data_IF_333030770893
#
_entry.id   IF_333030770893
#
_cell.length_a   1.000
_cell.length_b   1.000
_cell.length_c   1.000
_cell.angle_alpha   90.00
_cell.angle_beta   90.00
_cell.angle_gamma   90.00
#
_symmetry.space_group_name_H-M   'P 1'
#
loop_
_entity.id
_entity.type
_entity.pdbx_description
1 polymer ?
#
# COMPACT_ATOMS: atom_id res chain seq x y z
N UNK A 1 -1.05 16.80 -6.45
CA UNK A 1 -0.97 16.19 -5.14
C UNK A 1 -0.12 15.01 -6.05
N UNK A 2 1.05 14.64 -5.71
CA UNK A 2 2.03 13.28 -6.57
C UNK A 2 1.73 12.55 -5.82
N UNK A 3 1.61 11.24 -6.47
CA UNK A 3 1.12 9.59 -5.53
C UNK A 3 2.63 8.97 -6.48
N UNK A 4 3.11 8.25 -5.40
CA UNK A 4 4.31 7.38 -5.75
C UNK A 4 3.85 5.53 -5.55
N UNK A 5 4.50 4.91 -6.92
CA UNK A 5 4.22 3.67 -6.68
C UNK A 5 5.47 2.99 -6.24
N UNK A 6 4.74 2.47 -4.99
CA UNK A 6 6.16 1.04 -4.39
C UNK A 6 5.58 -0.39 -4.78
N UNK A 7 6.71 -0.83 -5.66
CA UNK A 7 6.89 -2.39 -5.93
C UNK A 7 7.15 -3.00 -4.68
N UNK A 8 6.30 -3.87 -4.07
CA UNK A 8 6.04 -4.69 -3.18
C UNK A 8 6.26 -4.56 -1.89
N UNK A 9 5.76 -5.21 -0.55
CA UNK A 9 5.35 -5.14 1.08
C UNK A 9 6.21 -5.40 1.88
N UNK A 10 7.65 -5.56 1.27
CA UNK A 10 8.45 -5.26 2.50
C UNK A 10 8.46 -4.49 3.35
N UNK A 11 9.60 -4.78 4.89
CA UNK A 11 10.20 -3.97 5.63
C UNK A 11 10.57 -2.54 5.18
N UNK A 12 11.45 -2.64 3.83
CA UNK A 12 11.74 -1.26 2.93
C UNK A 12 10.89 -0.41 2.42
N UNK A 13 9.66 -1.36 1.79
CA UNK A 13 8.82 -0.29 1.16
C UNK A 13 7.50 0.10 1.81
N UNK A 14 7.40 -0.63 3.12
CA UNK A 14 6.52 -0.19 4.27
C UNK A 14 7.13 1.01 4.87
N UNK A 15 8.58 1.27 5.14
CA UNK A 15 9.35 1.94 5.32
C UNK A 15 9.55 3.16 4.54
N UNK A 16 9.54 3.19 3.48
CA UNK A 16 9.70 4.07 2.48
C UNK A 16 8.29 4.97 2.51
N UNK A 17 7.06 3.90 2.44
CA UNK A 17 5.81 4.55 2.57
C UNK A 17 5.56 5.56 4.22
N UNK A 18 6.01 5.21 4.77
CA UNK A 18 5.68 5.77 5.60
C UNK A 18 6.26 7.24 5.96
N UNK A 19 7.69 7.42 5.11
CA UNK A 19 8.45 8.09 5.38
C UNK A 19 8.06 9.69 4.16
N UNK A 20 7.45 8.78 2.95
CA UNK A 20 6.56 9.54 1.89
C UNK A 20 5.05 10.09 2.54
N UNK A 21 4.31 9.43 3.55
CA UNK A 21 3.52 10.15 3.39
C UNK A 21 3.57 10.67 4.69
N UNK A 22 4.40 10.68 5.62
CA UNK A 22 4.46 11.61 7.01
C UNK A 22 5.58 13.34 5.70
N UNK A 23 6.06 13.48 4.63
CA UNK A 23 6.00 14.14 3.58
C UNK A 23 5.13 14.63 2.68
N UNK A 24 3.93 14.34 2.84
CA UNK A 24 2.71 15.12 2.42
C UNK A 24 2.53 14.20 1.26
N UNK A 25 3.03 12.75 0.47
CA UNK A 25 3.08 12.47 -0.56
C UNK A 25 1.97 11.65 0.13
N UNK A 26 1.06 11.12 -1.49
CA UNK A 26 0.39 9.96 -1.27
C UNK A 26 1.26 8.33 -2.01
N UNK A 27 0.67 7.45 -1.56
CA UNK A 27 1.54 6.29 -1.84
C UNK A 27 0.59 5.07 -2.13
N UNK A 28 1.11 4.50 -3.75
CA UNK A 28 0.47 3.18 -4.02
C UNK A 28 1.21 2.22 -3.56
N UNK A 29 0.99 1.23 -2.62
CA UNK A 29 1.86 0.11 -2.80
C UNK A 29 1.33 -1.07 -3.60
N UNK A 30 1.74 -1.86 -3.96
CA UNK A 30 1.52 -3.06 -5.29
C UNK A 30 2.37 -3.91 -4.51
N UNK A 31 1.82 -5.12 -4.50
CA UNK A 31 2.35 -6.62 -4.22
C UNK A 31 1.68 -7.60 -5.01
N UNK A 32 2.31 -8.77 -5.20
CA UNK A 32 1.42 -9.94 -5.12
C UNK A 32 1.10 -10.57 -4.54
N UNK A 33 0.92 -10.30 -3.12
CA UNK A 33 0.14 -10.92 -2.10
C UNK A 33 -0.85 -10.34 -2.02
N UNK A 34 -1.98 -11.08 -1.74
CA UNK A 34 -3.58 -10.56 -1.41
C UNK A 34 -3.90 -9.58 -0.36
N UNK A 35 -2.93 -10.03 1.01
CA UNK A 35 -3.21 -8.85 2.00
C UNK A 35 -1.57 -9.16 2.91
N UNK A 36 -1.18 -7.77 2.79
CA UNK A 36 0.59 -7.76 3.13
C UNK A 36 0.74 -7.89 4.53
N UNK A 37 1.32 -8.64 5.18
CA UNK A 37 1.46 -8.75 6.23
C UNK A 37 1.93 -7.33 7.27
N UNK A 38 2.94 -6.76 6.52
CA UNK A 38 3.10 -5.29 7.36
C UNK A 38 2.02 -4.24 7.66
N UNK A 39 0.89 -4.38 6.69
CA UNK A 39 0.01 -3.85 6.36
C UNK A 39 -1.56 -4.05 7.68
N UNK A 40 -1.73 -5.50 7.79
CA UNK A 40 -2.13 -5.68 8.45
C UNK A 40 -2.03 -5.80 10.01
N UNK A 41 -0.46 -5.38 10.43
CA UNK A 41 0.38 -5.29 11.37
C UNK A 41 -0.02 -3.86 11.99
N UNK A 42 0.95 -2.64 10.87
CA UNK A 42 1.21 -1.39 11.14
C UNK A 42 0.01 -0.60 10.88
N UNK A 43 -1.08 -0.77 10.00
CA UNK A 43 -2.23 0.00 9.45
C UNK A 43 -3.17 -0.75 9.51
N UNK A 44 -2.87 -1.78 9.66
CA UNK A 44 -4.78 -2.25 10.59
C UNK A 44 -5.41 -1.73 11.56
N UNK A 45 -4.08 -1.27 12.65
CA UNK A 45 -4.33 -0.13 13.96
C UNK A 45 -5.02 1.28 13.90
N UNK A 46 -4.79 1.54 12.53
CA UNK A 46 -5.50 2.71 12.23
C UNK A 46 -6.46 2.76 11.54
N UNK A 47 -7.65 1.31 11.63
CA UNK A 47 -8.99 1.08 12.00
C UNK A 47 -9.00 0.31 12.81
N UNK A 48 -9.43 1.06 13.72
CA UNK A 48 -9.66 0.27 15.30
C UNK A 48 -10.18 -0.79 15.37
N UNK A 49 -9.51 -0.91 16.52
CA UNK A 49 -9.65 -2.56 16.92
C UNK A 49 -11.02 -2.35 18.21
N UNK A 50 -11.80 -1.56 18.36
CA UNK A 50 -12.90 -1.33 18.40
C UNK A 50 -13.83 -1.06 17.60
N UNK A 51 -15.19 -1.98 17.83
CA UNK A 51 -16.14 -1.95 16.44
C UNK A 51 -16.88 -0.27 15.91
N UNK A 52 -16.42 0.48 16.68
CA UNK A 52 -16.83 1.49 15.62
C UNK A 52 -16.27 1.95 14.54
N UNK A 53 -14.82 1.53 14.43
CA UNK A 53 -13.72 1.55 13.20
C UNK A 53 -14.26 1.08 11.60
N UNK A 54 -15.34 0.32 11.85
CA UNK A 54 -16.63 0.28 10.35
C UNK A 54 -16.67 1.85 9.59
N UNK A 55 -16.87 2.83 10.12
CA UNK A 55 -16.84 3.79 9.95
C UNK A 55 -16.35 4.89 9.77
N UNK A 56 -14.68 4.70 10.14
CA UNK A 56 -13.73 5.34 9.91
C UNK A 56 -12.56 4.56 9.01
N UNK A 57 -12.67 3.66 8.26
CA UNK A 57 -12.22 3.24 7.31
C UNK A 57 -11.80 4.02 5.85
N UNK A 58 -12.79 4.79 5.77
CA UNK A 58 -13.29 5.89 4.87
C UNK A 58 -13.13 7.09 5.12
N UNK A 59 -11.08 7.55 3.95
CA UNK A 59 -11.46 9.25 4.37
C UNK A 59 -13.04 9.89 4.17
N UNK A 60 -13.08 10.48 5.39
CA UNK A 60 -14.46 11.45 5.35
C UNK A 60 -14.58 12.25 3.98
N UNK A 61 -15.20 13.20 3.56
CA UNK A 61 -15.77 13.74 2.42
C UNK A 61 -14.67 14.82 2.26
N UNK A 62 -14.18 15.12 1.36
CA UNK A 62 -13.10 16.14 0.84
C UNK A 62 -11.35 15.61 1.71
N UNK A 63 -11.21 14.78 2.19
CA UNK A 63 -10.27 13.75 2.10
C UNK A 63 -9.85 12.96 1.30
N UNK A 64 -7.97 13.10 0.92
CA UNK A 64 -7.56 12.11 0.16
C UNK A 64 -7.05 10.96 0.82
N UNK A 65 -7.13 9.35 0.51
CA UNK A 65 -6.43 8.46 1.16
C UNK A 65 -4.87 8.56 0.84
N UNK A 66 -4.03 8.75 2.00
CA UNK A 66 -2.89 9.04 1.56
C UNK A 66 -2.04 7.77 1.23
N UNK A 67 -2.56 6.51 1.58
CA UNK A 67 -2.35 4.61 1.42
C UNK A 67 -3.25 3.93 0.54
N UNK A 68 -2.61 3.69 -0.25
CA UNK A 68 -3.68 2.51 -1.31
C UNK A 68 -2.99 1.40 -1.86
N UNK A 69 -3.43 0.38 -1.16
CA UNK A 69 -2.85 -1.30 -1.38
C UNK A 69 -3.49 -1.54 -2.73
N UNK A 70 -2.57 -2.00 -3.49
CA UNK A 70 -3.03 -3.24 -4.59
C UNK A 70 -2.57 -4.53 -4.57
N UNK A 71 -3.30 -5.40 -4.31
CA UNK A 71 -2.55 -6.69 -3.31
C UNK A 71 -2.95 -7.46 -4.72
N UNK A 72 -2.57 -8.45 -4.91
CA UNK A 72 -2.72 -9.78 -5.96
C UNK A 72 -2.39 -9.10 -7.26
N UNK A 73 -1.10 -8.18 -7.25
CA UNK A 73 -0.35 -8.07 -8.33
C UNK A 73 0.98 -8.14 -8.65
N UNK A 74 1.31 -8.84 -9.57
CA UNK A 74 2.59 -9.36 -10.45
C UNK A 74 3.38 -8.05 -10.95
N UNK A 75 4.19 -7.29 -10.40
CA UNK A 75 4.28 -6.11 -12.03
C UNK A 75 5.92 -6.83 -12.25
N UNK A 76 6.48 -6.58 -13.57
CA UNK A 76 7.22 -7.51 -14.16
C UNK A 76 7.23 -7.60 -15.69
N UNK A 77 7.93 -7.96 -16.70
CA UNK A 77 7.92 -7.93 -17.71
C UNK A 77 6.78 -9.20 -18.00
N UNK A 78 7.05 -10.32 -17.56
CA UNK A 78 5.81 -11.33 -17.51
C UNK A 78 4.97 -11.58 -16.49
N UNK A 79 4.65 -10.24 -15.85
CA UNK A 79 3.99 -9.92 -14.76
C UNK A 79 2.88 -9.74 -15.23
N UNK A 80 1.66 -8.85 -14.20
CA UNK A 80 0.24 -8.45 -14.46
C UNK A 80 0.01 -6.98 -15.30
N UNK A 81 0.92 -6.46 -14.94
CA UNK A 81 1.39 -5.32 -15.42
C UNK A 81 2.81 -4.85 -15.80
N UNK A 82 3.42 -4.08 -16.43
CA UNK A 82 4.65 -3.80 -16.50
C UNK A 82 5.06 -2.39 -15.60
N UNK A 83 6.19 -1.90 -15.07
CA UNK A 83 6.35 -0.41 -14.73
C UNK A 83 6.42 0.56 -15.18
N UNK A 84 5.96 0.56 -16.88
CA UNK A 84 6.33 1.26 -18.33
C UNK A 84 4.73 1.58 -17.81
N UNK A 85 3.55 0.91 -17.78
CA UNK A 85 2.30 1.14 -17.69
C UNK A 85 1.85 1.22 -16.92
N UNK A 86 2.52 0.88 -15.23
CA UNK A 86 2.20 2.10 -14.23
C UNK A 86 2.84 3.23 -14.40
N UNK A 87 3.39 3.61 -14.78
CA UNK A 87 4.11 5.06 -15.04
C UNK A 87 2.88 6.02 -16.38
N UNK A 88 2.76 4.96 -17.17
CA UNK A 88 1.72 5.43 -18.36
C UNK A 88 0.18 5.83 -18.04
N UNK A 89 -0.23 4.55 -17.09
CA UNK A 89 -1.47 4.89 -16.66
C UNK A 89 -1.65 6.11 -15.22
N UNK A 90 -0.37 6.22 -14.69
CA UNK A 90 -0.48 7.45 -13.64
C UNK A 90 -0.14 9.01 -14.19
N UNK A 91 0.30 8.53 -15.28
CA UNK A 91 0.58 10.36 -16.08
C UNK A 91 -0.96 10.96 -16.53
N UNK A 92 -1.71 10.21 -16.61
CA UNK A 92 -3.31 10.56 -16.41
C UNK A 92 -3.74 11.64 -15.18
N UNK A 93 -3.50 11.14 -14.67
CA UNK A 93 -3.84 11.89 -12.93
C UNK A 93 -4.82 10.94 -12.39
N UNK A 94 -5.46 9.90 -13.38
CA UNK A 94 -6.92 9.29 -13.15
C UNK A 94 -6.29 7.57 -12.08
N UNK A 95 -6.54 7.86 -10.88
CA UNK A 95 -5.96 7.18 -10.02
C UNK A 95 -6.50 5.67 -10.16
N UNK A 96 -7.83 5.88 -10.73
CA UNK A 96 -8.44 4.55 -11.11
C UNK A 96 -8.29 3.69 -12.44
N UNK A 97 -7.10 3.95 -13.13
CA UNK A 97 -7.21 3.19 -14.50
C UNK A 97 -6.21 2.31 -14.12
N UNK A 98 -5.22 2.35 -13.44
CA UNK A 98 -4.86 1.20 -13.02
C UNK A 98 -5.60 0.39 -12.67
N UNK A 99 -6.06 0.01 -11.68
CA UNK A 99 -7.22 -1.27 -11.20
C UNK A 99 -8.19 -1.33 -12.05
N UNK A 100 -9.12 -0.64 -13.18
CA UNK A 100 -9.72 -0.99 -14.03
C UNK A 100 -8.44 -1.72 -15.20
N UNK A 101 -7.35 -1.13 -15.41
CA UNK A 101 -6.70 -1.62 -16.70
C UNK A 101 -6.21 -3.43 -15.86
N UNK A 102 -6.26 -3.67 -14.88
CA UNK A 102 -6.09 -5.25 -14.51
C UNK A 102 -6.81 -5.81 -14.35
N UNK A 103 -8.33 -5.37 -13.97
CA UNK A 103 -9.76 -5.62 -14.39
C UNK A 103 -9.70 -6.29 -15.41
N UNK A 104 -10.13 -5.28 -15.82
CA UNK A 104 -10.03 -5.63 -17.51
C UNK A 104 -9.10 -6.67 -18.60
N UNK A 105 -7.68 -6.87 -18.00
CA UNK A 105 -7.02 -7.96 -18.10
C UNK A 105 -7.42 -9.52 -17.41
N UNK A 106 -8.59 -9.37 -16.32
CA UNK A 106 -9.31 -10.99 -15.91
C UNK A 106 -8.42 -11.07 -14.62
N UNK A 107 -7.63 -9.97 -14.28
CA UNK A 107 -6.44 -10.06 -12.81
C UNK A 107 -7.95 -9.78 -11.80
N UNK A 108 -7.68 -10.77 -10.51
CA UNK A 108 -8.79 -10.39 -9.20
C UNK A 108 -7.17 -9.68 -8.34
N UNK A 109 -8.16 -8.10 -8.53
CA UNK A 109 -7.25 -7.57 -7.79
C UNK A 109 -7.87 -7.28 -6.07
N UNK A 110 -7.16 -7.58 -4.81
CA UNK A 110 -7.36 -6.85 -3.67
C UNK A 110 -7.33 -5.30 -3.51
N UNK A 111 -8.09 -4.40 -2.86
CA UNK A 111 -7.50 -2.91 -2.60
C UNK A 111 -8.16 -2.55 -1.55
N UNK A 112 -7.25 -1.94 -0.74
CA UNK A 112 -7.08 -1.52 0.24
C UNK A 112 -7.19 0.03 0.10
N UNK A 113 -7.75 1.57 1.14
CA UNK A 113 -7.48 2.53 0.92
C UNK A 113 -7.09 3.52 2.36
N UNK A 114 -6.48 4.25 3.16
CA UNK A 114 -6.50 4.67 4.50
C UNK A 114 -5.64 5.55 4.69
N UNK A 115 -5.24 6.46 5.48
CA UNK A 115 -4.63 7.00 6.03
C UNK A 115 -4.62 8.64 5.74
N UNK A 116 -5.60 9.04 6.20
CA UNK A 116 -6.62 10.38 6.03
C UNK A 116 -5.68 11.33 6.29
N UNK A 117 -5.13 11.50 7.34
CA UNK A 117 -4.53 12.57 8.32
C UNK A 117 -2.79 12.30 7.97
N UNK A 118 -1.75 13.18 7.86
CA UNK A 118 -0.98 12.63 7.67
C UNK A 118 0.09 11.61 9.26
N UNK A 119 1.04 11.12 9.08
CA UNK A 119 1.82 9.78 10.10
C UNK A 119 2.46 11.02 10.74
N UNK A 120 2.30 10.36 12.20
CA UNK A 120 2.91 11.24 12.85
C UNK A 120 3.87 10.41 13.79
N UNK A 121 3.49 9.13 13.88
CA UNK A 121 4.17 8.22 14.73
C UNK A 121 5.00 6.96 13.29
N UNK A 122 6.33 6.97 13.69
CA UNK A 122 7.44 6.40 12.66
C UNK A 122 7.59 4.76 13.54
N UNK A 123 7.44 3.56 12.62
CA UNK A 123 8.08 2.33 13.37
C UNK A 123 9.23 2.42 12.89
N UNK A 124 9.95 1.57 14.04
CA UNK A 124 11.66 1.54 13.96
C UNK A 124 12.01 0.20 13.24
N UNK A 125 11.41 0.04 12.00
CA UNK A 125 11.93 -0.86 11.20
C UNK A 125 13.33 -1.28 11.43
N UNK A 126 14.41 -0.91 11.89
CA UNK A 126 15.73 -1.41 11.94
C UNK A 126 15.39 -2.73 13.11
N UNK A 127 14.84 -2.09 14.31
CA UNK A 127 14.48 -2.96 15.48
C UNK A 127 13.26 -4.25 14.86
N UNK A 128 12.36 -3.88 14.14
CA UNK A 128 11.40 -5.42 13.84
C UNK A 128 12.49 -5.65 12.57
N UNK A 129 13.38 -5.46 11.86
CA UNK A 129 13.90 -6.14 10.63
C UNK A 129 14.85 -7.15 11.37
N UNK A 130 15.71 -6.36 12.23
CA UNK A 130 16.29 -7.45 13.75
C UNK A 130 16.12 -8.55 14.01
N UNK A 131 14.50 -8.09 14.50
CA UNK A 131 13.94 -9.08 15.11
C UNK A 131 13.54 -9.96 14.27
N UNK A 132 12.96 -9.86 13.22
CA UNK A 132 12.60 -10.71 12.63
C UNK A 132 13.71 -11.53 11.32
N UNK A 133 14.78 -11.13 11.46
CA UNK A 133 16.00 -12.42 11.18
C UNK A 133 16.35 -13.22 12.49
N UNK A 134 15.81 -12.64 13.76
CA UNK A 134 16.19 -13.87 14.39
C UNK A 134 15.17 -14.99 15.28
N UNK A 135 14.18 -14.79 13.90
CA UNK A 135 12.92 -15.84 13.62
C UNK A 135 13.63 -17.02 13.32
N UNK A 136 13.18 -18.26 13.76
CA UNK A 136 14.08 -19.52 13.33
C UNK A 136 12.55 -19.83 12.62
N UNK A 137 13.23 -19.76 11.29
CA UNK A 137 12.51 -20.38 9.75
C UNK A 137 12.66 -21.95 9.86
N UNK A 138 12.09 -22.90 10.80
CA UNK A 138 12.02 -24.04 10.69
C UNK A 138 11.42 -24.71 9.36
N UNK A 139 12.43 -24.74 8.63
CA UNK A 139 12.39 -26.09 7.51
C UNK A 139 11.90 -27.40 7.02
#
# INVERSE_FOLDING_TARGET
MQRIAIIGEGPAALSTAEKLISAGMCVDLITQCTAPFGLLRRFAGLAGVLGDAVTGSHCGPGTTPRLRLIGNVRVGPDGDITQNEIHRLAASGNRELLVLELKARGVAVTTWEGLCAPLQDFEDWRSVITRAQLAHVGI
#
